data_IF_061340339394
#
_entry.id   IF_061340339394
#
_cell.length_a   1.000
_cell.length_b   1.000
_cell.length_c   1.000
_cell.angle_alpha   90.00
_cell.angle_beta   90.00
_cell.angle_gamma   90.00
#
_symmetry.space_group_name_H-M   'P 1'
#
loop_
_entity.id
_entity.type
_entity.pdbx_description
1 polymer ?
#
# COMPACT_ATOMS: atom_id res chain seq x y z
N UNK A 1 5.07 -11.98 -18.03
CA UNK A 1 3.98 -10.66 -18.40
C UNK A 1 3.54 -11.42 -19.17
N UNK A 2 1.90 -10.78 -18.42
CA UNK A 2 1.01 -11.46 -19.10
C UNK A 2 0.15 -10.82 -20.20
N UNK A 3 0.29 -9.34 -19.95
CA UNK A 3 -0.15 -9.16 -21.46
C UNK A 3 0.88 -7.29 -21.61
N UNK A 4 0.68 -7.17 -23.12
CA UNK A 4 1.54 -6.09 -23.21
C UNK A 4 1.70 -5.58 -24.68
N UNK A 5 1.07 -4.15 -24.48
CA UNK A 5 0.14 -2.91 -24.94
C UNK A 5 1.85 -2.05 -25.70
N UNK A 6 0.90 -1.43 -26.17
CA UNK A 6 2.18 -0.09 -26.94
C UNK A 6 3.33 0.43 -26.01
N UNK A 7 2.60 1.06 -24.97
CA UNK A 7 2.88 1.78 -23.49
C UNK A 7 2.14 1.15 -22.38
N UNK A 8 1.51 -0.08 -22.11
CA UNK A 8 1.30 -0.59 -20.83
C UNK A 8 1.70 -1.88 -21.00
N UNK A 9 1.89 -2.54 -20.05
CA UNK A 9 2.12 -4.04 -19.74
C UNK A 9 1.62 -4.82 -18.65
N UNK A 10 1.17 -5.74 -18.36
CA UNK A 10 0.35 -6.04 -17.19
C UNK A 10 0.87 -7.27 -17.34
N UNK A 11 1.12 -7.71 -15.68
CA UNK A 11 1.73 -8.96 -15.32
C UNK A 11 1.70 -9.43 -13.60
N UNK A 12 1.59 -10.37 -13.84
CA UNK A 12 1.49 -10.82 -12.21
C UNK A 12 3.05 -11.17 -12.07
N UNK A 13 2.69 -10.83 -9.99
CA UNK A 13 4.19 -11.32 -9.61
C UNK A 13 3.93 -12.40 -9.14
N UNK A 14 5.17 -13.55 -9.52
CA UNK A 14 4.94 -14.99 -8.75
C UNK A 14 6.06 -15.31 -8.02
N UNK A 15 6.11 -16.68 -7.30
CA UNK A 15 7.24 -16.74 -6.72
C UNK A 15 8.22 -17.55 -7.52
N UNK A 16 7.96 -18.03 -8.79
CA UNK A 16 8.85 -18.58 -9.88
C UNK A 16 9.77 -17.10 -10.61
N UNK A 17 8.98 -16.02 -10.88
CA UNK A 17 9.93 -15.31 -11.05
C UNK A 17 10.61 -14.38 -10.05
N UNK A 18 10.16 -14.49 -9.06
CA UNK A 18 10.85 -13.71 -8.35
C UNK A 18 12.17 -14.57 -8.20
N UNK A 19 11.97 -15.77 -7.99
CA UNK A 19 13.42 -17.13 -7.64
C UNK A 19 14.27 -16.93 -9.12
N UNK A 20 13.86 -16.63 -9.89
CA UNK A 20 14.05 -16.37 -10.91
C UNK A 20 15.21 -15.23 -11.13
N UNK A 21 14.56 -14.10 -10.76
CA UNK A 21 14.79 -12.57 -10.88
C UNK A 21 16.18 -12.63 -9.94
N UNK A 22 16.28 -13.48 -8.34
CA UNK A 22 17.05 -13.95 -7.52
C UNK A 22 18.81 -14.50 -8.22
N UNK A 23 17.85 -15.99 -9.18
CA UNK A 23 19.11 -16.51 -10.24
C UNK A 23 20.22 -15.90 -10.10
N UNK A 24 19.85 -14.86 -11.30
CA UNK A 24 20.26 -13.81 -12.03
C UNK A 24 20.95 -12.57 -11.41
N UNK A 25 20.58 -12.75 -10.16
CA UNK A 25 21.57 -11.54 -8.94
C UNK A 25 21.00 -10.44 -8.82
N UNK A 26 19.67 -10.42 -9.14
CA UNK A 26 18.79 -9.23 -8.65
C UNK A 26 18.10 -9.54 -7.65
N UNK A 27 18.42 -9.01 -6.39
CA UNK A 27 17.96 -9.17 -4.83
C UNK A 27 16.71 -8.42 -4.74
N UNK A 28 16.10 -8.97 -3.55
CA UNK A 28 14.90 -8.48 -3.49
C UNK A 28 14.34 -6.94 -2.24
N UNK A 29 16.04 -6.04 -2.35
CA UNK A 29 15.94 -4.94 -1.89
C UNK A 29 15.91 -3.79 -3.33
N UNK A 30 16.75 -4.37 -4.05
CA UNK A 30 16.56 -3.91 -5.54
C UNK A 30 15.23 -3.90 -6.41
N UNK A 31 14.47 -5.17 -6.05
CA UNK A 31 12.99 -5.59 -6.70
C UNK A 31 11.91 -4.23 -5.98
N UNK A 32 12.28 -4.18 -4.47
CA UNK A 32 11.12 -3.37 -4.10
C UNK A 32 11.80 -1.41 -4.19
N UNK A 33 12.70 -1.45 -4.41
CA UNK A 33 13.48 0.12 -4.36
C UNK A 33 12.93 0.67 -5.70
N UNK A 34 12.85 -0.26 -7.14
CA UNK A 34 12.55 -0.62 -8.70
C UNK A 34 10.92 0.03 -8.43
N UNK A 35 10.22 -1.09 -7.72
CA UNK A 35 8.91 -0.72 -7.78
C UNK A 35 8.08 0.40 -6.75
N UNK A 36 9.11 0.65 -5.50
CA UNK A 36 8.64 2.05 -4.86
C UNK A 36 8.97 3.13 -5.78
N UNK A 37 9.87 3.32 -6.12
CA UNK A 37 10.73 4.33 -7.30
C UNK A 37 9.89 4.62 -8.10
N UNK A 38 9.33 3.38 -9.30
CA UNK A 38 8.57 3.79 -10.18
C UNK A 38 7.00 3.73 -9.98
N UNK A 39 6.39 3.90 -8.65
CA UNK A 39 4.99 3.66 -8.26
C UNK A 39 4.77 5.28 -8.67
N UNK A 40 3.38 4.93 -9.53
CA UNK A 40 2.62 6.36 -9.63
C UNK A 40 2.33 6.95 -8.20
N UNK A 41 2.54 8.55 -8.06
CA UNK A 41 2.74 9.27 -7.08
C UNK A 41 1.10 8.98 -6.01
N UNK A 42 0.33 9.31 -7.34
CA UNK A 42 -1.04 8.65 -6.25
C UNK A 42 -0.85 7.28 -5.17
N UNK A 43 -0.44 6.32 -5.70
CA UNK A 43 -0.23 5.35 -4.82
C UNK A 43 0.77 5.19 -4.17
N UNK A 44 1.57 5.66 -4.08
CA UNK A 44 2.51 6.25 -3.48
C UNK A 44 1.74 7.25 -2.28
N UNK A 45 1.04 8.58 -2.27
CA UNK A 45 0.36 9.14 -1.01
C UNK A 45 -0.61 8.39 -0.84
N UNK A 46 -1.80 7.38 -1.79
CA UNK A 46 -2.69 6.86 -1.03
C UNK A 46 -1.74 5.48 0.01
N UNK A 47 -1.01 5.32 -0.09
CA UNK A 47 -0.06 4.39 0.13
C UNK A 47 -0.41 3.02 0.73
N UNK A 48 -1.86 2.37 -0.23
CA UNK A 48 -3.18 1.36 -0.08
C UNK A 48 -3.79 1.47 1.01
N UNK A 49 -4.34 0.65 1.54
CA UNK A 49 -5.73 0.81 2.62
C UNK A 49 -5.73 1.09 3.81
N UNK A 50 -4.37 1.40 4.77
CA UNK A 50 -3.96 1.77 5.93
C UNK A 50 -3.34 3.56 5.76
N UNK A 51 -3.10 4.14 4.69
CA UNK A 51 -2.98 6.05 4.78
C UNK A 51 -4.49 6.72 4.20
N UNK A 52 -5.71 5.48 4.02
CA UNK A 52 -7.02 5.76 3.59
C UNK A 52 -7.34 6.19 5.32
N UNK A 53 -6.95 4.58 6.24
CA UNK A 53 -7.59 4.85 7.73
C UNK A 53 -6.98 5.90 8.35
N UNK A 54 -5.58 6.31 8.10
CA UNK A 54 -4.74 7.32 8.73
C UNK A 54 -5.44 8.59 8.10
N UNK A 55 -5.45 9.27 6.56
CA UNK A 55 -6.17 10.05 6.61
C UNK A 55 -7.10 10.53 7.08
N UNK A 56 -8.27 9.17 7.15
CA UNK A 56 -9.28 9.72 7.56
C UNK A 56 -9.47 9.75 8.86
N UNK A 57 -8.80 9.48 9.99
CA UNK A 57 -8.60 9.25 10.83
C UNK A 57 -7.84 10.93 11.63
N UNK A 58 -7.30 11.56 10.72
CA UNK A 58 -6.65 12.72 10.21
C UNK A 58 -7.86 13.77 10.46
N UNK A 59 -8.58 13.62 9.37
CA UNK A 59 -9.88 14.12 9.20
C UNK A 59 -10.78 14.51 10.27
N UNK A 60 -11.09 13.42 10.89
CA UNK A 60 -12.35 13.43 12.18
C UNK A 60 -11.06 14.10 13.10
N UNK A 61 -9.71 14.25 13.50
CA UNK A 61 -9.28 14.88 14.50
C UNK A 61 -9.11 13.77 15.69
N UNK A 62 -8.69 12.73 14.94
CA UNK A 62 -9.19 11.54 16.28
C UNK A 62 -7.75 10.92 15.83
N UNK A 63 -6.39 10.92 15.39
CA UNK A 63 -5.41 10.94 15.28
C UNK A 63 -4.21 10.93 16.43
N UNK A 64 -3.45 10.16 17.19
CA UNK A 64 -2.90 9.99 18.16
C UNK A 64 -1.46 10.22 17.78
N UNK A 65 -1.38 8.92 16.97
CA UNK A 65 0.07 8.39 16.24
C UNK A 65 0.00 7.64 14.70
N UNK A 66 0.62 7.49 13.99
CA UNK A 66 1.17 6.72 12.77
C UNK A 66 2.47 6.53 12.63
N UNK A 67 2.64 5.76 12.02
CA UNK A 67 4.01 5.03 11.92
C UNK A 67 3.93 4.51 10.06
N UNK A 68 4.44 5.05 9.03
CA UNK A 68 4.50 4.57 7.63
C UNK A 68 4.84 3.63 7.39
N UNK A 69 6.20 2.99 8.41
CA UNK A 69 7.17 2.29 7.64
C UNK A 69 6.31 0.63 8.51
N UNK A 70 6.04 0.93 9.90
CA UNK A 70 5.26 -0.30 10.21
C UNK A 70 3.90 -0.50 9.48
N UNK A 71 3.32 0.12 8.89
CA UNK A 71 1.90 0.49 8.61
C UNK A 71 0.56 0.64 10.54
N UNK A 72 1.11 1.20 10.85
CA UNK A 72 0.56 1.26 12.19
C UNK A 72 0.07 2.60 12.52
N UNK A 73 -1.58 2.42 13.06
CA UNK A 73 -2.26 4.11 13.26
C UNK A 73 -2.32 3.96 14.67
N UNK A 74 -2.42 4.65 15.96
CA UNK A 74 -2.95 4.44 17.02
C UNK A 74 -4.28 6.10 17.05
N UNK A 75 -5.14 5.48 17.63
CA UNK A 75 -6.41 6.65 17.26
C UNK A 75 -7.08 7.00 18.80
N UNK A 76 -7.79 7.71 19.35
CA UNK A 76 -8.26 8.36 20.54
C UNK A 76 -8.97 7.01 20.71
N UNK A 77 -9.63 6.61 21.84
CA UNK A 77 -10.36 6.13 22.37
C UNK A 77 -11.73 6.07 21.75
N UNK A 78 -12.56 7.30 22.08
CA UNK A 78 -13.34 8.11 21.06
C UNK A 78 -13.32 7.87 19.97
N UNK A 79 -12.60 7.50 19.31
CA UNK A 79 -12.33 7.79 17.50
C UNK A 79 -12.57 6.04 17.11
N UNK A 80 -12.34 5.42 18.33
CA UNK A 80 -12.06 3.77 17.61
C UNK A 80 -13.42 3.81 16.86
N UNK A 81 -14.34 3.45 17.45
CA UNK A 81 -15.51 3.26 16.63
C UNK A 81 -15.87 3.95 15.37
N UNK A 82 -15.62 5.11 15.31
CA UNK A 82 -15.76 6.16 13.63
C UNK A 82 -14.56 5.31 13.13
N UNK A 83 -13.63 4.59 13.19
CA UNK A 83 -12.75 4.18 12.22
C UNK A 83 -13.27 2.99 12.25
N UNK A 84 -13.81 1.89 13.03
CA UNK A 84 -14.14 0.43 12.45
C UNK A 84 -15.46 0.76 11.55
N UNK A 85 -16.38 1.69 11.75
CA UNK A 85 -17.46 1.59 11.13
C UNK A 85 -16.96 2.52 9.56
N UNK A 86 -16.19 3.38 9.36
CA UNK A 86 -15.63 3.71 8.36
C UNK A 86 -15.12 2.78 7.61
N UNK A 87 -14.20 1.28 8.36
CA UNK A 87 -13.19 0.60 7.69
C UNK A 87 -14.05 -0.07 6.89
N UNK A 88 -15.53 -0.93 7.86
CA UNK A 88 -16.84 -1.85 7.59
C UNK A 88 -17.45 -1.11 5.87
N UNK A 89 -17.62 0.50 5.49
CA UNK A 89 -18.36 0.56 4.73
C UNK A 89 -17.40 0.96 3.89
N UNK A 90 -15.99 0.93 3.89
CA UNK A 90 -14.99 0.91 2.98
C UNK A 90 -14.29 0.48 2.09
N UNK A 91 -14.29 -0.89 3.17
CA UNK A 91 -13.68 -2.04 3.06
C UNK A 91 -13.66 -2.47 1.18
N UNK A 92 -14.99 -2.50 0.97
CA UNK A 92 -15.31 -3.25 -0.38
C UNK A 92 -15.31 -2.17 -1.56
N UNK A 93 -14.57 -1.14 -1.31
CA UNK A 93 -14.43 -0.15 -2.41
C UNK A 93 -12.66 0.18 -2.62
N UNK A 94 -11.81 -0.82 -1.76
CA UNK A 94 -10.66 -0.19 -1.49
C UNK A 94 -9.85 -1.41 -1.68
#
# INVERSE_FOLDING_TARGET
MTYRFHDMSVGILTRESVRRALQVGITAAQIISFLRGNAHPQCIATGGPLNCVRDFSVREGILLWADSDKKLVIVSEEGHEKVRDWWKANRAAM
#
